data_IF_550666087726
#
_entry.id   IF_550666087726
#
_cell.length_a   1.000
_cell.length_b   1.000
_cell.length_c   1.000
_cell.angle_alpha   90.00
_cell.angle_beta   90.00
_cell.angle_gamma   90.00
#
_symmetry.space_group_name_H-M   'P 1'
#
loop_
_entity.id
_entity.type
_entity.pdbx_description
1 polymer ?
#
# COMPACT_ATOMS: atom_id res chain seq x y z
N UNK A 1 -22.80 -43.87 68.49
CA UNK A 1 -21.72 -43.65 66.96
C UNK A 1 -22.66 -42.93 66.04
N UNK A 2 -21.75 -41.69 65.81
CA UNK A 2 -22.40 -40.53 64.35
C UNK A 2 -21.09 -40.60 63.89
N UNK A 3 -21.29 -41.24 63.26
CA UNK A 3 -20.34 -40.55 61.69
C UNK A 3 -20.55 -39.45 61.10
N UNK A 4 -19.42 -38.56 61.22
CA UNK A 4 -19.58 -37.40 60.04
C UNK A 4 -18.77 -37.51 59.06
N UNK A 5 -19.73 -37.34 57.52
CA UNK A 5 -18.87 -37.66 56.65
C UNK A 5 -18.29 -36.27 56.27
N UNK A 6 -16.66 -36.00 55.80
CA UNK A 6 -16.10 -34.73 55.37
C UNK A 6 -16.54 -35.04 53.93
N UNK A 7 -17.14 -34.24 53.02
CA UNK A 7 -16.52 -33.90 51.96
C UNK A 7 -15.47 -33.06 51.81
N UNK A 8 -14.89 -33.69 50.49
CA UNK A 8 -13.60 -33.13 49.96
C UNK A 8 -13.99 -32.75 48.62
N UNK A 9 -14.39 -31.62 48.30
CA UNK A 9 -14.50 -31.02 47.21
C UNK A 9 -12.92 -30.68 46.28
N UNK A 10 -12.93 -31.35 45.40
CA UNK A 10 -11.87 -31.10 44.90
C UNK A 10 -11.82 -30.57 43.19
N UNK A 11 -11.73 -28.91 43.54
CA UNK A 11 -11.95 -28.55 42.53
C UNK A 11 -10.76 -28.30 41.39
N UNK A 12 -10.90 -29.17 39.96
CA UNK A 12 -10.38 -28.93 38.86
C UNK A 12 -10.22 -27.75 38.24
N UNK A 13 -9.16 -26.82 38.19
CA UNK A 13 -8.67 -25.89 37.58
C UNK A 13 -8.59 -26.40 36.23
N UNK A 14 -9.54 -25.86 35.28
CA UNK A 14 -8.95 -25.76 33.19
C UNK A 14 -8.22 -24.75 33.63
N UNK A 15 -7.25 -24.88 33.03
CA UNK A 15 -6.03 -23.79 32.59
C UNK A 15 -6.65 -23.76 30.65
N UNK A 16 -7.56 -22.67 30.30
CA UNK A 16 -7.56 -22.34 29.12
C UNK A 16 -6.07 -22.16 28.56
N UNK A 17 -5.48 -22.57 27.61
CA UNK A 17 -4.16 -21.93 27.05
C UNK A 17 -5.25 -21.11 25.87
N UNK A 18 -5.72 -20.22 25.68
CA UNK A 18 -5.65 -19.74 24.73
C UNK A 18 -3.82 -18.95 24.31
N UNK A 19 -3.80 -20.08 22.59
CA UNK A 19 -2.59 -19.94 22.07
C UNK A 19 -2.98 -18.08 21.17
N UNK A 20 -2.41 -17.00 21.96
CA UNK A 20 -2.17 -15.81 21.10
C UNK A 20 -1.09 -16.42 20.08
N UNK A 21 -1.94 -16.12 18.63
CA UNK A 21 -1.14 -16.15 17.37
C UNK A 21 -0.55 -14.43 17.74
N UNK A 22 0.68 -14.40 18.53
CA UNK A 22 1.41 -12.81 18.24
C UNK A 22 1.18 -12.09 16.67
N UNK A 23 0.63 -11.30 16.68
CA UNK A 23 0.68 -10.56 15.72
C UNK A 23 2.18 -9.32 16.27
N UNK A 24 3.12 -9.53 15.49
CA UNK A 24 4.28 -8.49 15.97
C UNK A 24 4.40 -7.45 15.38
N UNK A 25 3.24 -6.79 14.43
CA UNK A 25 3.59 -5.51 14.35
C UNK A 25 2.03 -5.57 13.51
N UNK A 26 1.56 -4.01 14.04
CA UNK A 26 0.53 -3.50 12.94
C UNK A 26 0.78 -2.29 12.41
N UNK A 27 0.24 -2.64 11.16
CA UNK A 27 1.00 -1.25 10.21
C UNK A 27 -0.46 -0.77 9.55
N UNK A 28 -0.31 1.05 9.74
CA UNK A 28 -1.13 1.72 9.33
C UNK A 28 -0.63 2.65 8.40
N UNK A 29 -1.86 2.31 7.24
CA UNK A 29 -1.49 3.16 5.90
C UNK A 29 -2.33 4.40 5.58
N UNK A 30 -2.02 5.76 6.03
CA UNK A 30 -2.67 6.96 5.60
C UNK A 30 -2.58 7.74 4.65
N UNK A 31 -3.94 7.65 3.52
CA UNK A 31 -3.40 8.69 2.28
C UNK A 31 -3.57 10.21 3.07
N UNK A 32 -2.47 11.02 2.27
CA UNK A 32 -2.22 12.16 3.13
C UNK A 32 -2.54 13.16 2.08
N UNK A 33 -3.22 13.03 0.57
CA UNK A 33 -3.29 13.50 -0.55
C UNK A 33 -5.12 13.92 -0.07
N UNK A 34 -5.56 14.97 -1.16
CA UNK A 34 -6.67 15.99 -1.12
C UNK A 34 -7.38 15.66 -1.98
N UNK A 35 -7.34 14.64 -2.97
CA UNK A 35 -8.36 14.56 -4.49
C UNK A 35 -7.41 13.66 -5.20
N UNK A 36 -6.17 12.73 -4.64
CA UNK A 36 -5.61 11.34 -5.01
C UNK A 36 -6.52 10.26 -4.40
N UNK A 37 -6.97 8.83 -4.58
CA UNK A 37 -7.27 8.24 -4.29
C UNK A 37 -6.26 6.70 -4.20
N UNK A 38 -5.84 6.18 -2.94
CA UNK A 38 -4.69 4.68 -3.91
C UNK A 38 -6.22 3.66 -3.97
N UNK A 39 -5.75 3.13 -4.94
CA UNK A 39 -5.87 1.31 -5.19
C UNK A 39 -5.59 0.58 -4.29
N UNK A 40 -6.33 -0.66 -4.01
CA UNK A 40 -5.77 -1.75 -3.33
C UNK A 40 -4.55 -1.59 -2.73
N UNK A 41 -4.04 -1.69 -1.99
CA UNK A 41 -2.61 -1.34 -1.32
C UNK A 41 -2.06 -3.50 -1.15
N UNK A 42 -1.03 -3.10 -1.19
CA UNK A 42 -0.24 -4.38 -0.79
C UNK A 42 0.86 -4.39 0.10
N UNK A 43 0.41 -4.63 1.60
CA UNK A 43 1.06 -4.55 2.55
C UNK A 43 1.84 -5.96 3.11
N UNK A 44 3.13 -6.01 3.45
CA UNK A 44 3.61 -7.41 3.06
C UNK A 44 4.69 -7.16 3.73
N UNK A 45 5.36 -8.09 5.08
CA UNK A 45 5.97 -8.57 5.70
C UNK A 45 7.11 -9.74 4.70
N UNK A 46 8.41 -9.23 4.48
CA UNK A 46 9.00 -10.15 3.69
C UNK A 46 10.59 -10.75 4.31
N UNK A 47 11.28 -11.31 3.59
CA UNK A 47 12.79 -11.41 3.67
C UNK A 47 14.37 -10.35 3.07
N UNK A 48 14.99 -9.94 4.06
CA UNK A 48 15.79 -8.86 3.05
C UNK A 48 16.10 -8.80 1.58
N UNK A 49 16.14 -9.81 1.02
CA UNK A 49 16.52 -10.18 -0.23
C UNK A 49 15.28 -9.67 -1.64
N UNK A 50 14.63 -9.29 -0.72
CA UNK A 50 13.03 -9.05 -1.73
C UNK A 50 12.58 -7.78 -1.71
N UNK A 51 11.94 -6.90 -2.62
CA UNK A 51 11.72 -6.09 -3.48
C UNK A 51 10.90 -5.53 -4.80
N UNK A 52 10.02 -4.75 -4.60
CA UNK A 52 9.29 -4.68 -5.24
C UNK A 52 9.80 -3.78 -6.58
N UNK A 53 10.81 -3.25 -6.39
CA UNK A 53 11.05 -2.55 -7.57
C UNK A 53 12.69 -1.96 -7.10
N UNK A 54 13.50 -1.27 -8.09
CA UNK A 54 14.85 -0.76 -7.87
C UNK A 54 14.90 0.95 -8.54
N UNK A 55 15.13 1.71 -8.13
CA UNK A 55 14.97 3.46 -8.50
C UNK A 55 16.00 3.06 -9.34
N UNK A 56 15.63 4.08 -10.42
CA UNK A 56 16.16 4.30 -11.68
C UNK A 56 16.40 3.03 -12.19
N UNK A 57 15.66 1.83 -12.40
CA UNK A 57 15.54 1.06 -13.49
C UNK A 57 14.66 0.51 -13.54
N UNK A 58 14.36 0.01 -14.54
CA UNK A 58 13.17 -0.54 -15.75
C UNK A 58 12.04 -1.23 -14.24
N UNK A 59 10.68 -0.73 -14.34
CA UNK A 59 9.62 -1.62 -13.55
C UNK A 59 10.09 -3.05 -14.36
N UNK A 60 9.38 -3.96 -13.01
CA UNK A 60 8.91 -5.41 -13.64
C UNK A 60 7.58 -5.35 -13.97
N UNK A 61 7.44 -6.79 -14.84
CA UNK A 61 5.70 -6.65 -15.26
C UNK A 61 5.01 -6.34 -14.07
N UNK A 62 5.08 -7.38 -12.84
CA UNK A 62 3.92 -6.88 -11.58
C UNK A 62 4.08 -5.64 -10.86
N UNK A 63 5.35 -5.07 -11.20
CA UNK A 63 4.96 -3.31 -10.77
C UNK A 63 4.58 -2.55 -11.78
N UNK A 64 4.80 -2.98 -12.78
CA UNK A 64 3.24 -2.12 -13.87
C UNK A 64 2.20 -2.46 -14.01
N UNK A 65 1.88 -3.58 -13.31
CA UNK A 65 0.22 -4.20 -13.69
C UNK A 65 -0.50 -3.56 -12.59
N UNK A 66 0.24 -3.39 -11.12
CA UNK A 66 0.36 -2.74 -10.26
C UNK A 66 -0.05 -0.93 -10.39
N UNK A 67 0.98 -0.51 -10.88
CA UNK A 67 0.96 1.06 -11.37
C UNK A 67 -0.05 1.05 -12.07
N UNK A 68 -0.14 0.94 -13.17
CA UNK A 68 -1.22 1.44 -14.28
C UNK A 68 -2.34 0.45 -13.74
N UNK A 69 -2.81 -0.38 -13.20
CA UNK A 69 -4.27 -1.03 -13.05
C UNK A 69 -4.61 -1.02 -11.83
N UNK A 70 -3.81 -0.96 -10.45
CA UNK A 70 -3.96 -1.01 -9.16
C UNK A 70 -3.84 -2.68 -9.08
N UNK A 71 -3.61 -3.28 -9.57
CA UNK A 71 -3.64 -5.30 -9.31
C UNK A 71 -2.75 -5.29 -9.03
N UNK A 72 -2.15 -6.06 -7.93
CA UNK A 72 -1.47 -6.23 -6.77
C UNK A 72 -1.18 -7.81 -7.14
N UNK A 73 -2.01 -8.85 -7.92
CA UNK A 73 -2.07 -10.07 -7.84
C UNK A 73 -0.76 -10.77 -8.12
N UNK A 74 0.10 -10.07 -8.95
CA UNK A 74 1.68 -10.58 -9.64
C UNK A 74 2.85 -9.97 -8.45
N UNK A 75 2.40 -9.14 -7.44
CA UNK A 75 3.26 -8.89 -7.00
C UNK A 75 3.55 -9.40 -5.63
N UNK A 76 3.10 -10.96 -5.58
CA UNK A 76 3.36 -11.87 -4.32
C UNK A 76 4.33 -12.82 -5.01
N UNK A 77 4.75 -12.69 -6.49
CA UNK A 77 5.89 -13.80 -7.11
C UNK A 77 7.52 -12.62 -6.66
N UNK A 78 6.78 -11.35 -6.28
CA UNK A 78 8.17 -10.50 -6.13
C UNK A 78 8.49 -10.63 -4.22
N UNK A 79 7.68 -11.41 -3.63
CA UNK A 79 7.95 -11.32 -2.68
C UNK A 79 8.04 -12.76 -1.80
N UNK A 80 9.05 -13.56 -1.91
CA UNK A 80 8.77 -14.93 -1.22
C UNK A 80 8.49 -14.82 0.13
N UNK A 81 7.77 -15.82 0.73
CA UNK A 81 7.57 -16.61 1.97
C UNK A 81 6.58 -15.28 2.41
N UNK A 82 6.30 -14.29 1.82
CA UNK A 82 6.13 -12.78 2.75
C UNK A 82 4.48 -13.24 3.09
N UNK A 83 4.11 -12.28 4.44
CA UNK A 83 3.04 -12.57 4.88
C UNK A 83 2.58 -10.80 4.70
N UNK A 84 1.27 -11.20 4.07
CA UNK A 84 0.78 -10.13 2.88
C UNK A 84 -0.52 -9.98 3.52
N UNK A 85 -0.95 -8.43 3.84
CA UNK A 85 -2.45 -8.01 3.52
C UNK A 85 -2.93 -6.89 2.58
N UNK A 86 -3.92 -7.25 1.71
CA UNK A 86 -4.91 -6.13 0.84
C UNK A 86 -5.75 -5.19 1.32
N UNK A 87 -6.28 -4.36 1.35
CA UNK A 87 -8.04 -3.60 1.49
C UNK A 87 -8.31 -3.87 0.06
N UNK A 88 -9.62 -3.79 0.08
CA UNK A 88 -10.35 -4.70 -1.37
C UNK A 88 -10.80 -3.10 -1.92
N UNK A 89 -11.04 -2.30 -0.81
CA UNK A 89 -11.59 -0.80 -1.79
C UNK A 89 -10.68 0.33 -1.72
N UNK A 90 -11.22 0.97 -2.21
CA UNK A 90 -9.80 2.54 -2.20
C UNK A 90 -9.57 2.71 -1.19
N UNK A 91 -8.32 3.47 -1.09
CA UNK A 91 -8.10 4.31 0.31
C UNK A 91 -8.20 5.96 -0.12
N UNK A 92 -9.36 6.43 0.01
CA UNK A 92 -9.50 7.75 -0.12
C UNK A 92 -8.28 9.04 0.58
N UNK A 93 -8.77 10.00 0.26
CA UNK A 93 -8.03 11.25 0.97
C UNK A 93 -8.37 11.20 2.20
N UNK A 94 -7.19 11.51 2.97
CA UNK A 94 -7.51 11.33 4.79
C UNK A 94 -7.79 10.51 5.02
N UNK A 95 -8.22 8.99 4.54
CA UNK A 95 -8.57 7.69 5.17
C UNK A 95 -7.21 6.70 5.78
N UNK A 96 -7.57 5.89 6.18
CA UNK A 96 -6.59 5.11 6.95
C UNK A 96 -7.08 3.43 6.73
N UNK A 97 -5.79 2.54 6.57
CA UNK A 97 -6.07 0.90 6.37
C UNK A 97 -5.30 0.51 7.21
N UNK A 98 -5.47 -0.35 7.90
CA UNK A 98 -4.69 -0.70 9.00
C UNK A 98 -4.51 -2.45 9.42
N UNK A 99 -3.69 -2.59 9.09
CA UNK A 99 -3.29 -4.30 9.40
C UNK A 99 -2.60 -5.37 9.98
N UNK A 100 -3.06 -5.96 10.64
CA UNK A 100 -1.80 -6.75 11.21
C UNK A 100 -0.69 -7.86 10.54
N UNK A 101 0.32 -7.56 11.12
CA UNK A 101 1.75 -8.26 9.90
C UNK A 101 2.00 -9.26 11.13
N UNK A 102 2.90 -10.31 10.98
CA UNK A 102 3.60 -11.36 11.21
C UNK A 102 5.17 -11.23 10.75
N UNK A 103 6.11 -11.23 11.63
CA UNK A 103 7.66 -11.27 11.35
C UNK A 103 8.73 -12.75 11.51
N UNK A 104 7.52 -13.46 10.98
CA UNK A 104 8.26 -14.84 11.47
C UNK A 104 9.05 -15.38 10.36
N UNK A 105 9.67 -16.21 10.60
CA UNK A 105 10.50 -16.88 9.24
C UNK A 105 11.61 -16.07 8.75
N UNK A 106 11.72 -14.97 9.46
CA UNK A 106 13.06 -14.14 8.62
C UNK A 106 12.29 -12.36 8.11
N UNK A 107 10.81 -12.71 8.14
CA UNK A 107 9.99 -11.40 7.05
C UNK A 107 10.36 -9.61 8.22
N UNK A 108 11.85 -9.80 8.07
CA UNK A 108 12.29 -8.54 9.03
C UNK A 108 11.85 -7.18 7.98
N UNK A 109 11.37 -6.99 6.78
CA UNK A 109 11.59 -5.98 6.15
C UNK A 109 9.84 -6.24 5.65
N UNK A 110 9.43 -4.34 5.81
CA UNK A 110 7.94 -4.25 4.82
C UNK A 110 8.34 -3.69 3.88
N UNK A 111 7.38 -4.11 2.82
CA UNK A 111 6.87 -3.41 1.82
C UNK A 111 5.25 -2.81 1.84
N UNK A 112 5.25 -1.31 1.51
CA UNK A 112 3.60 -0.99 1.11
C UNK A 112 3.70 -0.80 -0.20
N UNK A 113 2.51 -1.26 -1.16
CA UNK A 113 2.36 -0.24 -2.56
C UNK A 113 1.22 -0.44 -3.00
N UNK A 114 0.96 0.49 -3.60
CA UNK A 114 -0.21 0.78 -4.58
C UNK A 114 -0.10 2.07 -5.44
N UNK A 115 -1.20 1.99 -6.62
CA UNK A 115 -1.40 2.95 -7.46
C UNK A 115 -2.67 4.01 -7.17
N UNK A 116 -1.76 5.14 -7.17
CA UNK A 116 -2.50 6.42 -7.10
C UNK A 116 -3.39 6.57 -8.31
N UNK A 117 -4.57 7.33 -7.45
CA UNK A 117 -5.29 8.07 -9.08
C UNK A 117 -5.91 9.35 -8.66
N UNK A 118 -6.28 9.83 -9.44
CA UNK A 118 -5.88 9.64 -11.16
C UNK A 118 -3.98 9.94 -11.16
N UNK A 119 -3.54 9.27 -11.69
CA UNK A 119 -1.84 9.22 -12.27
C UNK A 119 -2.06 8.39 -13.65
N UNK A 120 -1.06 8.38 -14.32
CA UNK A 120 -0.57 7.47 -15.54
C UNK A 120 -0.36 6.04 -14.98
N UNK A 121 0.91 5.94 -14.00
CA UNK A 121 1.70 5.00 -13.18
C UNK A 121 2.54 5.42 -12.25
N UNK A 122 1.59 6.48 -11.81
CA UNK A 122 1.71 6.56 -10.75
C UNK A 122 1.58 6.32 -9.31
N UNK A 123 2.52 5.37 -8.32
CA UNK A 123 1.87 4.47 -7.29
C UNK A 123 2.81 5.03 -5.68
N UNK A 124 2.34 4.87 -4.82
CA UNK A 124 2.98 5.25 -3.29
C UNK A 124 4.09 3.78 -3.03
N UNK A 125 4.40 4.10 -2.67
CA UNK A 125 5.79 3.21 -1.75
C UNK A 125 7.01 3.16 -0.83
N UNK A 126 6.31 1.86 0.33
CA UNK A 126 7.75 1.98 1.35
C UNK A 126 8.05 0.31 0.74
N UNK A 127 9.75 0.04 0.34
CA UNK A 127 10.30 -0.84 -0.65
C UNK A 127 11.11 -1.12 0.48
N UNK A 128 11.31 -2.67 0.90
CA UNK A 128 11.64 -3.62 1.78
C UNK A 128 12.53 -2.47 3.32
N UNK A 129 11.86 -1.77 3.86
CA UNK A 129 12.40 -1.45 5.15
C UNK A 129 12.38 -1.96 6.20
N UNK A 130 13.50 -2.12 6.79
CA UNK A 130 14.08 -2.78 8.27
C UNK A 130 12.38 -2.55 9.41
N UNK A 131 11.87 -3.86 9.33
CA UNK A 131 10.88 -3.20 10.73
C UNK A 131 11.47 -2.87 12.05
N UNK A 132 11.38 -1.99 12.85
CA UNK A 132 11.65 -1.67 13.91
C UNK A 132 11.33 -3.03 14.81
N UNK A 133 12.47 -3.59 15.57
CA UNK A 133 12.23 -4.85 16.66
C UNK A 133 12.41 -4.44 18.15
N UNK A 134 12.07 -3.01 18.21
CA UNK A 134 11.44 -2.40 19.67
C UNK A 134 10.40 -1.51 19.72
N UNK A 135 9.68 -2.59 21.13
CA UNK A 135 8.22 -2.03 20.92
C UNK A 135 7.82 -0.56 21.25
N UNK A 136 7.04 -0.20 20.63
CA UNK A 136 6.67 1.40 19.92
C UNK A 136 6.15 1.67 19.03
N UNK A 137 6.23 2.77 18.79
CA UNK A 137 5.29 3.57 17.48
C UNK A 137 6.30 4.25 16.79
N UNK A 138 6.30 4.12 15.28
CA UNK A 138 7.24 4.62 14.83
C UNK A 138 6.37 4.83 13.12
N UNK A 139 6.64 6.31 12.80
CA UNK A 139 5.97 6.87 11.72
C UNK A 139 7.12 7.53 10.62
N UNK A 140 6.86 6.81 9.02
CA UNK A 140 7.56 7.24 7.76
C UNK A 140 6.32 7.56 6.87
N UNK A 141 6.87 8.36 6.61
CA UNK A 141 6.23 9.30 4.94
C UNK A 141 6.77 8.69 3.58
N UNK A 142 6.01 8.46 2.83
CA UNK A 142 6.10 7.95 1.62
C UNK A 142 5.55 8.89 0.62
N UNK A 143 6.98 9.07 -0.56
CA UNK A 143 6.83 9.71 -2.15
C UNK A 143 5.30 8.99 -2.43
N UNK A 144 5.19 10.30 -3.59
CA UNK A 144 4.91 9.08 -5.25
C UNK A 144 6.08 8.77 -5.97
N UNK A 145 5.59 7.65 -6.79
CA UNK A 145 6.98 7.17 -7.51
C UNK A 145 6.26 6.72 -8.91
N UNK A 146 7.02 6.90 -9.76
CA UNK A 146 6.33 6.58 -11.13
C UNK A 146 6.98 5.79 -11.83
N UNK A 147 6.54 4.50 -13.07
CA UNK A 147 6.86 2.66 -12.96
C UNK A 147 7.75 3.32 -14.32
N UNK A 148 7.64 4.81 -14.83
CA UNK A 148 8.07 4.63 -16.30
C UNK A 148 7.71 3.87 -17.10
N UNK A 149 6.76 3.16 -17.14
CA UNK A 149 6.10 2.64 -18.04
C UNK A 149 5.06 2.76 -18.93
N UNK A 150 4.32 4.12 -18.79
CA UNK A 150 3.51 5.36 -19.46
C UNK A 150 4.17 6.89 -20.15
N UNK A 151 3.44 7.46 -20.66
CA UNK A 151 3.92 8.56 -20.54
C UNK A 151 3.13 9.76 -19.89
N UNK A 152 3.84 10.04 -19.03
CA UNK A 152 3.33 10.89 -18.23
C UNK A 152 2.65 12.19 -18.99
N UNK A 153 1.06 12.26 -19.24
CA UNK A 153 0.23 12.93 -19.46
C UNK A 153 -0.92 13.13 -18.88
N UNK A 154 -1.85 14.43 -18.62
CA UNK A 154 -2.58 14.10 -17.82
C UNK A 154 -3.77 14.11 -18.42
N UNK A 155 -4.55 13.55 -19.61
CA UNK A 155 -4.99 13.65 -20.51
C UNK A 155 -6.25 12.55 -19.97
N UNK A 156 -7.53 12.76 -19.36
CA UNK A 156 -8.20 11.44 -19.14
C UNK A 156 -8.49 10.01 -20.27
N UNK A 157 -8.07 10.37 -21.58
CA UNK A 157 -7.97 9.24 -22.44
C UNK A 157 -6.83 7.87 -22.18
N UNK A 158 -5.90 9.04 -21.79
CA UNK A 158 -4.38 7.94 -21.51
C UNK A 158 -4.17 7.46 -20.00
N UNK A 159 -5.08 7.88 -19.07
CA UNK A 159 -4.99 7.57 -17.34
C UNK A 159 -5.55 6.56 -17.22
N UNK A 160 -5.40 5.24 -16.70
CA UNK A 160 -5.81 4.16 -16.58
C UNK A 160 -6.82 4.40 -15.02
N UNK A 161 -8.27 3.56 -15.71
CA UNK A 161 -9.43 4.02 -14.00
C UNK A 161 -10.15 2.83 -13.51
N UNK A 162 -9.07 1.82 -13.43
CA UNK A 162 -9.45 0.49 -13.27
C UNK A 162 -10.56 0.41 -11.65
N UNK A 163 -10.77 1.42 -11.11
CA UNK A 163 -11.64 1.78 -10.27
C UNK A 163 -13.30 2.44 -10.95
N UNK A 164 -13.07 2.63 -12.18
CA UNK A 164 -14.51 3.57 -12.99
C UNK A 164 -14.89 4.35 -12.36
N UNK A 165 -14.26 5.34 -11.42
CA UNK A 165 -14.93 6.46 -10.54
C UNK A 165 -14.18 7.40 -10.46
N UNK A 166 -12.70 7.92 -11.42
CA UNK A 166 -12.17 8.82 -10.99
C UNK A 166 -11.86 9.56 -12.73
N UNK A 167 -11.87 8.69 -14.00
CA UNK A 167 -12.10 9.32 -14.81
C UNK A 167 -12.86 8.97 -15.96
N UNK A 168 -13.58 9.38 -16.43
CA UNK A 168 -14.91 8.88 -17.64
C UNK A 168 -14.75 7.77 -18.49
N UNK A 169 -13.61 7.41 -18.70
CA UNK A 169 -13.27 6.98 -20.24
C UNK A 169 -12.55 5.44 -19.90
N UNK A 170 -12.01 5.03 -18.54
CA UNK A 170 -10.90 3.77 -18.93
C UNK A 170 -9.62 3.97 -19.46
N UNK A 171 -9.20 4.90 -19.54
CA UNK A 171 -7.63 5.21 -20.68
C UNK A 171 -7.24 3.97 -20.55
N UNK A 172 -6.37 3.84 -21.88
CA UNK A 172 -5.80 2.61 -22.31
C UNK A 172 -4.26 3.24 -21.69
N UNK A 173 -3.91 3.86 -21.24
CA UNK A 173 -2.58 4.03 -21.15
C UNK A 173 -1.64 4.45 -22.27
N UNK A 174 -0.80 5.46 -22.85
CA UNK A 174 0.05 5.68 -23.87
C UNK A 174 -0.35 6.43 -24.79
N UNK A 175 0.21 7.57 -24.64
CA UNK A 175 0.33 8.51 -26.08
C UNK A 175 1.64 9.57 -26.53
N UNK A 176 2.26 8.62 -25.46
CA UNK A 176 3.94 9.18 -25.32
C UNK A 176 5.28 8.31 -25.25
N UNK A 177 6.39 9.00 -25.42
CA UNK A 177 7.58 8.46 -24.86
C UNK A 177 7.97 8.13 -23.08
N UNK A 178 7.45 6.76 -22.75
CA UNK A 178 8.18 6.81 -21.46
C UNK A 178 9.27 6.55 -20.92
N UNK A 179 9.90 7.27 -19.55
CA UNK A 179 10.88 7.70 -19.08
C UNK A 179 11.96 6.16 -18.82
N UNK A 180 11.28 5.01 -19.30
CA UNK A 180 11.67 3.94 -18.69
C UNK A 180 12.34 3.39 -17.64
N UNK A 181 12.11 4.04 -16.57
CA UNK A 181 12.82 3.51 -15.46
C UNK A 181 12.23 4.24 -14.21
N UNK A 182 12.39 3.83 -12.91
CA UNK A 182 11.14 3.86 -11.87
C UNK A 182 12.08 4.66 -11.07
N UNK A 183 11.58 6.43 -10.96
CA UNK A 183 11.48 8.03 -10.54
C UNK A 183 10.65 8.55 -9.25
N UNK A 184 10.83 9.14 -8.67
CA UNK A 184 9.80 10.20 -7.79
C UNK A 184 9.31 10.49 -8.86
N UNK A 185 7.78 10.54 -8.81
CA UNK A 185 6.86 11.03 -9.13
C UNK A 185 6.72 12.44 -9.07
N UNK A 186 7.04 13.13 -10.33
CA UNK A 186 6.69 14.85 -10.19
C UNK A 186 5.33 15.62 -9.71
N UNK A 187 4.36 14.89 -9.06
CA UNK A 187 2.97 15.25 -8.82
C UNK A 187 2.38 15.64 -9.80
N UNK A 188 0.92 15.04 -10.08
CA UNK A 188 -0.10 15.70 -10.98
C UNK A 188 0.18 17.56 -10.86
N UNK A 189 0.03 18.22 -12.15
CA UNK A 189 -0.14 19.60 -12.00
C UNK A 189 -1.59 20.26 -12.35
N UNK A 190 -2.31 19.46 -12.98
CA UNK A 190 -3.48 20.11 -13.43
C UNK A 190 -3.78 21.50 -14.17
N UNK A 191 -4.45 21.59 -14.92
CA UNK A 191 -5.06 22.88 -15.05
C UNK A 191 -6.81 23.54 -14.76
N UNK A 192 -7.11 24.30 -14.80
CA UNK A 192 -8.12 25.11 -14.61
C UNK A 192 -9.21 25.09 -15.89
N UNK A 193 -8.91 24.46 -16.56
CA UNK A 193 -10.34 24.71 -17.52
C UNK A 193 -10.90 23.30 -17.98
N UNK A 194 -12.33 24.03 -17.90
CA UNK A 194 -12.81 22.31 -17.65
C UNK A 194 -13.73 22.04 -18.92
N UNK A 195 -13.58 22.77 -20.03
CA UNK A 195 -13.60 22.18 -21.72
C UNK A 195 -12.70 22.21 -22.28
N UNK A 196 -11.60 22.36 -21.85
CA UNK A 196 -10.40 22.25 -23.04
C UNK A 196 -9.20 22.25 -21.88
N UNK A 197 -8.04 22.99 -22.53
CA UNK A 197 -6.81 22.97 -22.02
C UNK A 197 -5.65 21.61 -21.73
N UNK A 198 -4.66 22.03 -21.47
CA UNK A 198 -3.42 20.88 -21.41
C UNK A 198 -3.48 19.74 -20.62
N UNK A 199 -4.58 19.62 -19.81
CA UNK A 199 -4.97 18.51 -19.02
C UNK A 199 -6.23 19.05 -18.35
N UNK A 200 -6.86 17.06 -18.44
CA UNK A 200 -8.23 17.19 -18.02
C UNK A 200 -7.98 16.40 -16.12
N UNK A 201 -7.38 16.74 -15.62
CA UNK A 201 -7.13 16.81 -14.48
C UNK A 201 -6.69 18.52 -13.98
N UNK A 202 -8.02 18.63 -13.03
CA UNK A 202 -8.09 19.75 -11.82
C UNK A 202 -7.09 20.17 -10.91
N UNK A 203 -6.85 21.34 -11.67
CA UNK A 203 -5.42 21.36 -10.52
C UNK A 203 -5.45 22.21 -9.22
N UNK A 204 -6.68 22.39 -8.92
CA UNK A 204 -7.44 22.48 -7.29
C UNK A 204 -7.67 21.29 -6.49
N UNK A 205 -8.03 20.11 -7.56
CA UNK A 205 -7.91 18.87 -6.51
C UNK A 205 -7.08 17.53 -6.70
N UNK A 206 -6.78 17.80 -7.77
CA UNK A 206 -5.59 16.23 -7.77
C UNK A 206 -4.47 17.09 -7.99
N UNK A 207 -4.14 17.69 -7.78
CA UNK A 207 -2.46 18.39 -7.72
C UNK A 207 -2.21 17.65 -6.44
N UNK A 208 -0.75 17.10 -6.41
CA UNK A 208 0.01 16.64 -5.26
C UNK A 208 1.15 17.14 -5.46
N UNK A 209 1.59 16.89 -3.98
CA UNK A 209 3.45 17.13 -3.61
C UNK A 209 3.66 16.05 -2.85
N UNK A 210 4.90 16.00 -2.59
CA UNK A 210 5.13 14.39 -1.91
C UNK A 210 5.60 15.83 -0.57
N UNK A 211 5.24 14.44 0.82
CA UNK A 211 4.97 13.24 0.63
C UNK A 211 3.34 12.97 0.00
N UNK A 212 2.77 11.91 -0.05
CA UNK A 212 1.57 11.82 -0.35
C UNK A 212 0.92 10.63 0.71
N UNK A 213 1.46 9.75 1.38
CA UNK A 213 1.18 8.98 2.36
C UNK A 213 1.85 9.03 3.64
N UNK A 214 0.99 8.32 5.00
CA UNK A 214 2.20 8.04 6.04
C UNK A 214 2.06 6.66 6.37
N UNK A 215 3.01 6.14 6.96
CA UNK A 215 2.79 4.62 7.36
C UNK A 215 3.17 4.69 8.80
N UNK A 216 2.60 4.22 9.85
CA UNK A 216 2.60 3.68 11.00
C UNK A 216 2.87 2.41 11.23
N UNK A 217 3.97 2.08 11.62
CA UNK A 217 4.01 0.52 12.08
C UNK A 217 4.27 0.70 13.97
N UNK A 218 3.79 -0.26 14.90
CA UNK A 218 3.19 -0.24 16.46
C UNK A 218 3.74 -1.79 16.52
N UNK A 219 4.84 -1.94 17.16
CA UNK A 219 5.52 -3.31 17.36
C UNK A 219 5.05 -3.38 18.88
N UNK A 220 4.42 -4.92 19.14
CA UNK A 220 4.09 -4.94 20.17
C UNK A 220 4.58 -5.65 21.32
#
# INVERSE_FOLDING_TARGET
>A
MKFTFTKLALTSALLMSSSLFATDITVKVTNLTSGINFTPLMVAAHPASDKVFTAGTAASASLQLMAEMGNTSLLVSDLSTADFANNTALLMPGASYETPLTTNLGNDYLTVVGMMLPTNDGFIAMNSMLIPTTAGTYTYTLNAWDAGTEGNDELAANIPNPAGDITSNGGTGLSSIAEGFVHIHRGNIGDSDTSGGLSDLDASKHRFLNPVASVTITVN
#
